data_IF_155407153354
#
_entry.id   IF_155407153354
#
_cell.length_a   1.000
_cell.length_b   1.000
_cell.length_c   1.000
_cell.angle_alpha   90.00
_cell.angle_beta   90.00
_cell.angle_gamma   90.00
#
_symmetry.space_group_name_H-M   'P 1'
#
loop_
_entity.id
_entity.type
_entity.pdbx_description
1 polymer ?
#
# COMPACT_ATOMS: atom_id res chain seq x y z
N UNK A 1 -41.33 25.66 58.69
CA UNK A 1 -40.98 24.38 58.49
C UNK A 1 -39.52 25.06 58.12
N UNK A 2 -38.99 25.11 59.30
CA UNK A 2 -37.52 25.73 59.41
C UNK A 2 -36.14 24.51 59.87
N UNK A 3 -35.42 23.77 59.40
CA UNK A 3 -34.28 23.19 59.60
C UNK A 3 -33.10 23.27 58.71
N UNK A 4 -31.96 24.13 58.58
CA UNK A 4 -31.01 24.51 59.61
C UNK A 4 -29.74 23.20 59.56
N UNK A 5 -28.60 23.79 58.72
CA UNK A 5 -27.15 22.80 58.65
C UNK A 5 -26.99 22.37 59.74
N UNK A 6 -26.51 21.35 59.70
CA UNK A 6 -24.69 21.04 60.24
C UNK A 6 -23.87 20.27 59.14
N UNK A 7 -22.66 20.29 58.76
CA UNK A 7 -21.59 19.23 58.10
C UNK A 7 -21.56 18.32 59.06
N UNK A 8 -21.01 16.74 58.61
CA UNK A 8 -19.05 17.05 58.50
C UNK A 8 -18.75 16.63 57.40
N UNK A 9 -17.37 17.79 57.09
CA UNK A 9 -16.66 17.75 56.18
C UNK A 9 -15.58 16.12 56.76
N UNK A 10 -15.51 15.09 57.08
CA UNK A 10 -14.73 14.41 57.02
C UNK A 10 -13.72 14.59 54.99
N UNK A 11 -12.51 15.08 55.50
CA UNK A 11 -11.65 14.98 54.29
C UNK A 11 -11.07 13.60 54.88
N UNK A 12 -11.60 12.80 53.36
CA UNK A 12 -10.48 12.16 53.15
C UNK A 12 -9.35 12.08 52.40
N UNK A 13 -7.93 11.68 52.72
CA UNK A 13 -6.76 12.46 52.40
C UNK A 13 -6.52 12.00 51.24
N UNK A 14 -5.85 12.43 50.39
CA UNK A 14 -5.16 11.91 49.19
C UNK A 14 -4.82 11.04 49.10
N UNK A 15 -4.62 9.81 48.68
CA UNK A 15 -4.51 8.35 48.34
C UNK A 15 -2.65 9.08 49.22
N UNK A 16 -1.83 8.51 49.56
CA UNK A 16 -0.72 8.63 50.33
C UNK A 16 -0.10 8.42 48.98
N UNK A 17 1.16 9.24 48.61
CA UNK A 17 1.89 9.33 47.27
C UNK A 17 2.59 7.77 47.69
N UNK A 18 2.51 6.76 46.63
CA UNK A 18 2.85 5.77 46.75
C UNK A 18 4.28 4.83 47.29
N UNK A 19 4.38 4.74 48.27
CA UNK A 19 5.77 3.65 48.71
C UNK A 19 6.93 4.05 47.87
N UNK A 20 8.18 5.60 48.01
CA UNK A 20 9.33 5.58 47.36
C UNK A 20 9.53 3.86 47.19
N UNK A 21 9.78 2.88 47.40
CA UNK A 21 9.55 1.31 46.98
C UNK A 21 8.67 0.80 46.42
N UNK A 22 7.38 1.18 46.02
CA UNK A 22 6.61 0.60 45.40
C UNK A 22 6.62 1.54 44.02
N UNK A 23 6.80 2.49 43.73
CA UNK A 23 7.61 3.77 42.65
C UNK A 23 8.62 3.38 41.93
N UNK A 24 9.46 2.80 42.59
CA UNK A 24 10.78 2.22 42.33
C UNK A 24 10.65 0.54 41.65
N UNK A 25 9.71 0.00 42.74
CA UNK A 25 9.12 -1.18 41.79
C UNK A 25 8.93 -1.41 40.71
N UNK A 26 8.07 -0.42 40.57
CA UNK A 26 6.96 0.00 38.76
C UNK A 26 7.78 0.40 38.03
N UNK A 27 8.59 1.18 38.59
CA UNK A 27 10.06 1.76 37.26
C UNK A 27 10.66 1.08 36.80
N UNK A 28 10.91 0.17 38.03
CA UNK A 28 12.15 -1.24 37.37
C UNK A 28 11.15 -2.54 36.36
N UNK A 29 9.84 -2.42 36.81
CA UNK A 29 9.22 -3.24 36.19
C UNK A 29 8.71 -2.83 34.44
N UNK A 30 8.26 -1.52 34.38
CA UNK A 30 7.84 -0.85 33.52
C UNK A 30 9.60 -0.57 32.50
N UNK A 31 10.67 -0.67 33.28
CA UNK A 31 11.88 -0.59 32.55
C UNK A 31 12.30 -2.03 32.13
N UNK A 32 11.83 -3.04 32.58
CA UNK A 32 11.82 -4.38 32.00
C UNK A 32 10.98 -4.93 30.92
N UNK A 33 9.98 -4.53 31.07
CA UNK A 33 8.76 -4.22 29.62
C UNK A 33 9.77 -3.67 28.09
N UNK A 34 9.84 -2.34 28.59
CA UNK A 34 10.54 -1.81 27.73
C UNK A 34 11.76 -2.23 27.35
N UNK A 35 12.44 -3.24 27.80
CA UNK A 35 13.75 -3.89 26.93
C UNK A 35 13.37 -4.67 26.14
N UNK A 36 12.22 -5.54 26.44
CA UNK A 36 11.52 -6.51 26.11
C UNK A 36 11.22 -6.30 24.56
N UNK A 37 10.33 -5.07 24.72
CA UNK A 37 9.91 -4.86 23.48
C UNK A 37 10.59 -3.78 22.48
N UNK A 38 11.74 -3.26 23.07
CA UNK A 38 13.13 -2.63 22.75
C UNK A 38 13.68 -3.58 21.48
N UNK A 39 13.99 -5.28 22.34
CA UNK A 39 14.43 -6.35 22.03
C UNK A 39 13.83 -6.90 20.72
N UNK A 40 12.36 -7.24 20.68
CA UNK A 40 11.35 -7.95 19.79
C UNK A 40 11.36 -6.95 18.68
N UNK A 41 11.07 -5.31 18.91
CA UNK A 41 11.33 -4.54 17.60
C UNK A 41 12.83 -4.49 17.12
N UNK A 42 13.65 -4.53 17.21
CA UNK A 42 14.97 -5.13 16.73
C UNK A 42 15.39 -6.54 16.19
N UNK A 43 15.16 -7.32 16.44
CA UNK A 43 15.11 -8.60 15.82
C UNK A 43 13.97 -8.81 14.92
N UNK A 44 12.78 -8.26 14.93
CA UNK A 44 11.81 -9.01 14.19
C UNK A 44 11.69 -7.87 12.85
N UNK A 45 12.18 -6.52 13.10
CA UNK A 45 12.70 -5.68 11.94
C UNK A 45 11.15 -4.63 11.84
N UNK A 46 10.16 -4.38 13.28
CA UNK A 46 9.52 -4.06 13.04
C UNK A 46 9.25 -2.67 12.98
N UNK A 47 9.13 -1.53 12.00
CA UNK A 47 8.65 0.14 11.94
C UNK A 47 8.89 0.49 13.45
N UNK A 48 9.20 1.81 13.83
CA UNK A 48 9.15 1.75 14.67
C UNK A 48 7.28 3.06 15.23
N UNK A 49 6.73 3.25 14.12
CA UNK A 49 5.38 3.87 14.02
C UNK A 49 4.32 2.81 14.16
N UNK A 50 4.50 1.16 13.98
CA UNK A 50 3.99 0.56 14.63
C UNK A 50 3.41 0.17 16.11
N UNK A 51 3.97 1.38 16.98
CA UNK A 51 4.23 1.01 18.39
C UNK A 51 3.33 2.44 18.93
N UNK A 52 2.67 3.12 17.59
CA UNK A 52 1.97 4.24 18.14
C UNK A 52 0.53 4.34 17.46
N UNK A 53 0.12 3.22 17.14
CA UNK A 53 -1.52 2.73 16.85
C UNK A 53 -2.36 2.58 17.84
N UNK A 54 -3.17 2.92 17.85
CA UNK A 54 -4.71 2.27 19.02
C UNK A 54 -4.57 1.07 19.10
N UNK A 55 -4.29 0.38 18.19
CA UNK A 55 -4.39 -0.87 18.57
C UNK A 55 -3.27 -1.68 19.15
N UNK A 56 -2.51 -1.27 19.12
CA UNK A 56 -1.26 -2.02 19.39
C UNK A 56 -1.33 -1.20 21.20
N UNK A 57 -1.56 -0.34 21.95
CA UNK A 57 -1.65 0.32 22.86
C UNK A 57 -2.87 -0.97 23.27
N UNK A 58 -3.77 -1.06 23.07
CA UNK A 58 -4.72 -1.57 23.43
C UNK A 58 -4.77 -3.10 23.16
N UNK A 59 -3.49 -3.84 22.71
CA UNK A 59 -3.23 -4.81 22.86
C UNK A 59 -2.16 -5.16 23.77
N UNK A 60 -1.26 -4.01 24.22
CA UNK A 60 -0.80 -4.20 25.68
C UNK A 60 -1.41 -4.06 26.94
N UNK A 61 -2.88 -3.66 26.78
CA UNK A 61 -3.76 -2.95 28.03
C UNK A 61 -4.30 -4.38 28.07
N UNK A 62 -4.74 -4.88 27.11
CA UNK A 62 -5.82 -6.47 27.17
C UNK A 62 -4.38 -7.42 27.79
N UNK A 63 -3.37 -7.66 26.99
CA UNK A 63 -2.18 -8.29 27.80
C UNK A 63 -1.83 -8.30 29.27
N UNK A 64 -2.15 -6.87 29.42
CA UNK A 64 -1.85 -6.26 30.82
C UNK A 64 -2.37 -6.76 32.08
N UNK A 65 -3.73 -6.63 31.58
CA UNK A 65 -5.40 -7.44 32.25
C UNK A 65 -5.75 -8.80 32.08
N UNK A 66 -4.75 -9.23 31.02
CA UNK A 66 -4.69 -11.01 31.28
C UNK A 66 -3.76 -11.36 32.39
N UNK A 67 -3.06 -10.98 32.53
CA UNK A 67 -2.15 -11.27 33.72
C UNK A 67 -0.94 -12.33 33.34
N UNK A 68 -0.02 -12.65 34.29
CA UNK A 68 0.59 -13.85 33.91
C UNK A 68 0.18 -15.06 33.51
N UNK A 69 0.42 -15.67 32.56
CA UNK A 69 0.36 -16.95 31.34
C UNK A 69 -0.35 -17.08 30.37
N UNK A 70 -0.64 -15.52 29.80
CA UNK A 70 -0.78 -15.47 28.58
C UNK A 70 -0.13 -16.17 27.43
N UNK A 71 -0.69 -17.08 26.58
CA UNK A 71 0.09 -17.37 25.33
C UNK A 71 0.35 -17.00 24.76
N UNK A 72 1.08 -16.57 23.84
CA UNK A 72 0.89 -15.75 22.38
C UNK A 72 0.29 -16.81 21.28
N UNK A 73 -0.03 -16.90 20.93
CA UNK A 73 -0.97 -17.68 19.61
C UNK A 73 0.40 -18.05 18.70
N UNK A 74 0.26 -19.17 17.98
CA UNK A 74 1.32 -19.69 17.29
C UNK A 74 0.93 -19.24 15.95
N UNK A 75 2.36 -19.10 14.95
CA UNK A 75 2.26 -17.95 13.33
C UNK A 75 1.05 -19.03 12.86
N UNK A 76 0.75 -20.41 13.20
CA UNK A 76 -0.51 -20.39 12.01
C UNK A 76 -1.67 -19.83 12.52
N UNK A 77 -2.33 -20.07 13.59
CA UNK A 77 -2.94 -19.51 14.57
C UNK A 77 -3.29 -17.85 14.22
N UNK A 78 -2.06 -17.37 14.35
CA UNK A 78 -2.01 -15.50 13.99
C UNK A 78 -2.62 -15.50 12.34
N UNK A 79 -1.81 -16.53 11.88
CA UNK A 79 -2.23 -16.41 9.99
C UNK A 79 -3.38 -16.48 9.63
N UNK A 80 -3.67 -17.75 10.46
CA UNK A 80 -5.15 -17.64 9.59
C UNK A 80 -6.15 -17.91 10.00
N UNK A 81 -6.57 -18.45 11.50
CA UNK A 81 -7.70 -18.35 12.07
C UNK A 81 -8.34 -17.01 12.83
N UNK A 82 -7.13 -16.27 13.48
CA UNK A 82 -7.45 -15.50 14.00
C UNK A 82 -7.55 -13.71 13.14
N UNK A 83 -6.54 -13.84 11.40
CA UNK A 83 -6.54 -13.20 11.09
C UNK A 83 -8.05 -13.14 10.07
N UNK A 84 -9.01 -14.28 9.86
CA UNK A 84 -9.74 -14.33 9.16
C UNK A 84 -11.23 -13.89 10.06
N UNK A 85 -11.10 -14.01 11.58
CA UNK A 85 -11.88 -13.49 12.55
C UNK A 85 -11.94 -11.97 12.35
N UNK A 86 -10.39 -11.23 12.49
CA UNK A 86 -10.81 -10.10 12.36
C UNK A 86 -11.13 -9.37 11.22
N UNK A 87 -11.04 -10.00 9.77
CA UNK A 87 -11.42 -9.82 8.67
C UNK A 87 -12.90 -9.84 8.66
N UNK A 88 -13.53 -10.94 9.02
CA UNK A 88 -15.04 -11.42 9.51
C UNK A 88 -15.44 -10.12 10.56
N UNK A 89 -14.95 -9.58 11.41
CA UNK A 89 -15.01 -8.53 12.52
C UNK A 89 -15.77 -7.31 11.40
N UNK A 90 -14.67 -7.12 10.62
CA UNK A 90 -14.74 -6.27 9.23
C UNK A 90 -15.36 -6.38 8.85
N UNK A 91 -17.02 -5.45 8.38
CA UNK A 91 -18.21 -6.12 8.15
C UNK A 91 -17.92 -6.46 6.29
N UNK A 92 -18.71 -7.90 6.36
CA UNK A 92 -18.08 -8.42 4.89
C UNK A 92 -18.20 -7.61 3.32
N UNK A 93 -17.49 -7.11 3.06
CA UNK A 93 -17.17 -6.40 2.04
C UNK A 93 -17.76 -6.50 0.80
N UNK A 94 -18.64 -7.41 1.20
CA UNK A 94 -19.94 -7.57 -0.28
C UNK A 94 -20.31 -6.33 -0.93
N UNK A 95 -20.89 -6.57 -2.23
CA UNK A 95 -21.41 -5.59 -2.95
C UNK A 95 -22.23 -4.68 -2.23
N UNK A 96 -23.32 -5.54 -1.74
CA UNK A 96 -24.53 -4.92 -1.22
C UNK A 96 -24.01 -4.37 -0.08
N UNK A 97 -23.19 -4.44 0.59
CA UNK A 97 -22.95 -3.42 1.95
C UNK A 97 -22.41 -2.17 1.70
N UNK A 98 -21.21 -2.21 0.60
CA UNK A 98 -20.10 -0.75 0.24
C UNK A 98 -21.71 -0.02 -0.39
N UNK A 99 -22.56 -0.80 -1.60
CA UNK A 99 -23.49 0.16 -2.00
C UNK A 99 -24.39 0.72 -1.06
N UNK A 100 -24.92 0.07 0.66
CA UNK A 100 -25.85 0.69 1.28
C UNK A 100 -24.88 1.88 2.08
N UNK A 101 -23.12 1.44 2.26
CA UNK A 101 -22.76 2.55 3.07
C UNK A 101 -22.56 3.92 2.04
N UNK A 102 -22.21 3.71 0.90
CA UNK A 102 -21.96 5.30 -0.01
C UNK A 102 -23.45 5.57 -0.28
N UNK A 103 -24.57 4.76 -0.03
CA UNK A 103 -25.99 5.29 -0.60
C UNK A 103 -26.13 6.19 0.76
N UNK A 104 -25.81 5.34 1.98
CA UNK A 104 -26.24 6.48 2.90
C UNK A 104 -25.54 8.03 3.39
N UNK A 105 -24.27 7.93 2.47
CA UNK A 105 -23.07 9.09 2.40
C UNK A 105 -23.84 10.11 1.62
N UNK A 106 -24.17 9.58 0.65
CA UNK A 106 -25.26 10.24 -0.46
C UNK A 106 -26.21 11.23 0.27
N UNK A 107 -26.82 10.46 0.91
CA UNK A 107 -28.09 10.64 1.51
C UNK A 107 -27.51 12.16 2.65
N UNK A 108 -26.46 12.11 3.32
CA UNK A 108 -25.83 12.60 4.47
C UNK A 108 -25.28 13.90 3.94
N UNK A 109 -24.77 13.71 2.61
CA UNK A 109 -23.95 14.64 2.60
C UNK A 109 -25.35 15.56 1.47
N UNK A 110 -26.48 15.02 1.21
CA UNK A 110 -27.21 15.70 -0.40
C UNK A 110 -26.64 15.62 -1.21
N UNK A 111 -27.35 15.30 -2.36
CA UNK A 111 -27.30 14.53 -3.86
C UNK A 111 -26.59 15.81 -4.71
N UNK A 112 -26.78 16.68 -4.38
CA UNK A 112 -26.76 17.93 -5.04
C UNK A 112 -25.15 18.56 -4.98
N UNK A 113 -24.63 17.86 -3.62
CA UNK A 113 -23.18 18.28 -3.66
C UNK A 113 -22.53 17.00 -3.93
N UNK A 114 -22.92 16.18 -4.69
CA UNK A 114 -22.06 15.20 -5.14
C UNK A 114 -22.02 14.96 -6.41
N UNK A 115 -21.08 15.10 -7.40
CA UNK A 115 -20.68 15.19 -9.02
C UNK A 115 -20.12 13.88 -9.15
N UNK A 116 -18.76 13.10 -8.30
CA UNK A 116 -18.69 11.91 -8.95
C UNK A 116 -18.19 11.23 -7.72
N UNK A 117 -18.52 9.59 -7.67
CA UNK A 117 -17.55 8.64 -6.48
C UNK A 117 -16.60 7.92 -7.19
N UNK A 118 -15.52 7.47 -6.67
CA UNK A 118 -14.75 7.02 -7.70
C UNK A 118 -14.51 5.62 -6.21
N UNK A 119 -14.35 4.52 -6.52
CA UNK A 119 -13.45 3.11 -6.24
C UNK A 119 -12.72 2.60 -6.88
N UNK A 120 -12.28 1.46 -6.72
CA UNK A 120 -11.21 0.49 -6.91
C UNK A 120 -11.96 -0.40 -8.22
N UNK A 121 -11.21 -1.46 -8.72
CA UNK A 121 -12.05 -2.30 -9.47
C UNK A 121 -12.16 -3.75 -9.05
N UNK A 122 -12.05 -3.66 -7.70
CA UNK A 122 -12.64 -4.76 -6.95
C UNK A 122 -13.99 -5.02 -7.21
N UNK A 123 -14.11 -6.91 -7.17
CA UNK A 123 -15.09 -7.34 -7.49
C UNK A 123 -16.05 -6.49 -6.86
N UNK A 124 -16.58 -6.71 -5.66
CA UNK A 124 -17.67 -6.12 -4.82
C UNK A 124 -17.94 -4.68 -4.81
N UNK A 125 -16.82 -4.09 -5.17
CA UNK A 125 -16.83 -2.45 -5.57
C UNK A 125 -17.70 -2.30 -6.88
N UNK A 126 -17.53 -3.17 -7.64
CA UNK A 126 -17.90 -3.36 -9.22
C UNK A 126 -19.46 -3.31 -8.82
N UNK A 127 -19.96 -4.51 -8.09
CA UNK A 127 -21.22 -5.15 -7.73
C UNK A 127 -21.98 -3.21 -7.10
N UNK A 128 -21.56 -3.25 -6.31
CA UNK A 128 -22.01 -1.57 -5.57
C UNK A 128 -22.17 -0.41 -6.60
N UNK A 129 -21.07 -0.27 -7.76
CA UNK A 129 -21.51 0.20 -9.09
C UNK A 129 -22.32 0.43 -9.78
N UNK A 130 -23.09 -1.10 -10.00
CA UNK A 130 -24.20 -1.33 -10.96
C UNK A 130 -25.41 -0.86 -10.23
N UNK A 131 -25.23 -1.37 -8.78
CA UNK A 131 -26.52 -0.72 -8.36
C UNK A 131 -26.85 0.50 -7.79
N UNK A 132 -25.41 1.42 -8.32
CA UNK A 132 -25.37 2.92 -7.72
C UNK A 132 -25.74 3.65 -9.44
N UNK A 133 -25.48 3.11 -10.40
CA UNK A 133 -26.05 3.89 -11.41
C UNK A 133 -27.51 3.24 -11.85
N UNK A 134 -27.80 2.30 -11.49
CA UNK A 134 -29.51 1.87 -11.66
C UNK A 134 -30.44 2.82 -10.11
N UNK A 135 -29.74 3.07 -9.03
CA UNK A 135 -30.54 4.03 -8.39
C UNK A 135 -30.15 5.26 -8.29
N UNK A 136 -28.78 6.03 -9.01
CA UNK A 136 -28.83 7.50 -8.95
C UNK A 136 -27.84 7.60 -10.20
N UNK A 137 -28.66 8.00 -11.45
CA UNK A 137 -27.98 7.75 -12.59
C UNK A 137 -27.41 9.36 -13.16
N UNK A 138 -27.60 10.03 -12.11
CA UNK A 138 -27.12 11.50 -12.50
C UNK A 138 -25.78 12.00 -11.62
N UNK A 139 -25.19 10.77 -11.32
CA UNK A 139 -23.86 10.88 -10.35
C UNK A 139 -22.90 9.96 -10.66
N UNK A 140 -22.10 10.67 -11.60
CA UNK A 140 -20.79 10.02 -12.15
C UNK A 140 -19.99 8.59 -11.21
N UNK A 141 -20.17 7.82 -11.46
CA UNK A 141 -18.73 6.74 -11.21
C UNK A 141 -17.45 6.24 -12.09
N UNK A 142 -16.56 6.14 -11.35
CA UNK A 142 -15.85 5.67 -12.24
C UNK A 142 -14.39 5.08 -11.36
N UNK A 143 -14.38 3.98 -11.91
CA UNK A 143 -13.00 3.50 -11.58
C UNK A 143 -11.50 4.51 -11.03
N UNK A 144 -10.66 4.11 -9.95
CA UNK A 144 -9.97 4.70 -9.34
C UNK A 144 -8.66 4.40 -10.63
N UNK A 145 -8.07 5.64 -11.28
CA UNK A 145 -7.05 5.94 -12.20
C UNK A 145 -6.05 4.92 -12.20
N UNK A 146 -5.41 4.50 -10.42
CA UNK A 146 -4.58 3.68 -10.52
C UNK A 146 -4.48 2.12 -10.47
N UNK A 147 -6.29 1.77 -10.43
CA UNK A 147 -6.74 0.71 -11.03
C UNK A 147 -6.66 0.29 -12.30
N UNK A 148 -7.18 1.53 -13.59
CA UNK A 148 -7.37 1.12 -14.54
C UNK A 148 -6.47 0.95 -15.17
N UNK A 149 -4.75 1.94 -14.82
CA UNK A 149 -4.35 2.02 -15.84
C UNK A 149 -3.57 0.43 -15.73
N UNK A 150 -2.96 -0.26 -17.00
CA UNK A 150 -2.04 -1.54 -17.02
C UNK A 150 -0.83 -1.48 -16.33
N UNK A 151 -0.48 -2.98 -15.84
CA UNK A 151 0.17 -3.46 -15.12
C UNK A 151 1.15 -4.42 -16.10
N UNK A 152 2.42 -4.41 -16.15
CA UNK A 152 3.26 -5.22 -16.45
C UNK A 152 3.67 -6.70 -15.86
N UNK A 153 2.75 -7.69 -15.70
CA UNK A 153 2.38 -8.77 -14.91
C UNK A 153 3.37 -9.47 -14.83
N UNK A 154 4.11 -9.95 -16.17
CA UNK A 154 4.92 -11.02 -16.47
C UNK A 154 6.47 -10.41 -15.78
N UNK A 155 7.08 -9.74 -16.61
CA UNK A 155 8.03 -9.81 -16.23
C UNK A 155 8.99 -8.79 -14.87
N UNK A 156 7.64 -7.99 -13.93
CA UNK A 156 7.44 -7.65 -13.27
C UNK A 156 7.40 -9.24 -11.91
N UNK A 157 6.33 -9.89 -12.32
CA UNK A 157 6.55 -11.41 -11.23
C UNK A 157 7.93 -12.01 -11.68
N UNK A 158 8.72 -12.19 -12.46
CA UNK A 158 9.73 -12.70 -12.61
C UNK A 158 10.95 -12.33 -12.09
N UNK A 159 11.19 -10.64 -12.00
CA UNK A 159 11.75 -9.88 -11.27
C UNK A 159 11.80 -9.78 -9.93
N UNK A 160 10.33 -9.79 -9.35
CA UNK A 160 10.04 -10.08 -8.13
C UNK A 160 10.39 -11.48 -7.66
N UNK A 161 10.48 -12.81 -8.12
CA UNK A 161 10.58 -13.43 -7.73
C UNK A 161 12.08 -14.09 -7.64
N UNK A 162 12.79 -13.60 -8.78
CA UNK A 162 14.20 -13.41 -8.18
C UNK A 162 14.75 -12.24 -7.20
N UNK A 163 14.21 -11.16 -6.89
CA UNK A 163 14.55 -10.77 -5.64
C UNK A 163 14.20 -11.47 -4.39
N UNK A 164 12.71 -11.99 -4.59
CA UNK A 164 12.40 -12.64 -2.96
C UNK A 164 13.75 -13.76 -2.76
N UNK A 165 14.26 -14.50 -3.92
CA UNK A 165 14.98 -15.30 -3.61
C UNK A 165 16.02 -15.07 -3.34
N UNK A 166 16.64 -13.97 -4.24
CA UNK A 166 17.83 -13.06 -3.10
C UNK A 166 17.56 -12.78 -1.48
N UNK A 167 16.91 -12.42 -1.31
CA UNK A 167 16.38 -11.76 0.31
C UNK A 167 15.72 -13.11 1.24
N UNK A 168 15.15 -14.61 0.53
CA UNK A 168 15.39 -15.73 1.25
C UNK A 168 16.32 -16.15 1.13
N UNK A 169 17.42 -16.24 0.45
CA UNK A 169 19.03 -16.78 0.65
C UNK A 169 19.93 -16.27 1.32
N UNK A 170 20.11 -16.09 3.05
CA UNK A 170 21.21 -16.13 3.64
C UNK A 170 23.06 -15.62 2.96
N UNK A 171 23.33 -16.67 2.07
CA UNK A 171 24.20 -16.40 1.70
C UNK A 171 24.35 -15.97 0.47
N UNK A 172 23.34 -15.68 -0.35
CA UNK A 172 23.19 -14.71 -1.51
C UNK A 172 23.15 -13.63 -1.24
N UNK A 173 22.00 -13.16 0.01
CA UNK A 173 21.96 -11.76 0.62
C UNK A 173 23.35 -11.52 0.83
N UNK A 174 23.99 -12.19 2.08
CA UNK A 174 25.54 -11.89 2.18
C UNK A 174 26.34 -11.40 1.06
N UNK A 175 26.39 -11.89 -0.16
CA UNK A 175 27.68 -11.97 -1.11
C UNK A 175 26.44 -10.88 -1.26
N UNK A 176 25.47 -10.33 -2.19
CA UNK A 176 24.76 -9.17 -2.80
C UNK A 176 24.89 -7.96 -1.70
N UNK A 177 25.33 -7.91 -0.66
CA UNK A 177 25.33 -6.84 0.33
C UNK A 177 26.45 -6.35 0.36
N UNK A 178 27.96 -7.35 0.01
CA UNK A 178 28.74 -7.03 -0.28
C UNK A 178 29.11 -6.40 -1.61
N UNK A 179 28.70 -6.88 -2.76
CA UNK A 179 28.68 -6.58 -4.18
C UNK A 179 28.08 -4.58 -4.31
N UNK A 180 26.80 -4.82 -3.23
CA UNK A 180 26.07 -3.39 -3.62
C UNK A 180 26.05 -2.43 -2.76
N UNK A 181 27.38 -2.37 -1.67
CA UNK A 181 27.88 -1.40 -0.27
C UNK A 181 26.89 -1.64 0.65
N UNK A 182 25.82 -2.65 0.72
CA UNK A 182 25.14 -2.81 1.78
C UNK A 182 23.80 -2.36 1.24
N UNK A 183 23.23 -1.59 0.10
CA UNK A 183 22.19 -0.94 -0.78
C UNK A 183 21.07 -2.46 -1.23
N UNK A 184 19.94 -1.69 -1.02
CA UNK A 184 19.02 -3.15 -1.48
C UNK A 184 18.31 -3.04 -2.70
N UNK A 185 18.50 -4.04 -3.27
CA UNK A 185 17.28 -4.01 -4.60
C UNK A 185 16.18 -3.50 -4.02
N UNK A 186 15.21 -3.98 -3.07
CA UNK A 186 13.72 -3.92 -3.38
C UNK A 186 13.70 -2.48 -2.77
N UNK A 187 13.03 -1.58 -3.12
CA UNK A 187 13.36 0.12 -3.51
C UNK A 187 11.50 0.39 -2.84
N UNK A 188 11.32 0.50 -1.19
CA UNK A 188 9.86 0.69 -1.45
C UNK A 188 9.35 1.91 -1.73
N UNK A 189 8.26 2.05 -2.77
CA UNK A 189 8.04 2.91 -3.23
C UNK A 189 6.46 3.75 -2.08
N UNK A 190 6.05 5.00 -2.29
CA UNK A 190 5.31 5.77 -1.10
C UNK A 190 4.19 4.99 -1.38
N UNK A 191 3.99 4.52 -2.86
CA UNK A 191 2.90 3.70 -3.57
C UNK A 191 3.02 2.46 -3.71
N UNK A 192 1.72 1.54 -3.56
CA UNK A 192 2.17 -0.47 -3.97
C UNK A 192 2.67 -0.26 -5.43
N UNK A 193 3.09 0.53 -6.30
CA UNK A 193 3.05 0.42 -7.62
C UNK A 193 4.22 1.19 -7.95
N UNK A 194 4.77 1.93 -7.22
CA UNK A 194 6.29 2.27 -7.32
C UNK A 194 7.21 1.47 -7.15
N UNK A 195 7.12 0.58 -5.75
CA UNK A 195 7.58 -0.16 -5.28
C UNK A 195 8.42 -1.46 -6.40
N UNK A 196 7.19 -1.39 -7.62
CA UNK A 196 7.86 -2.65 -8.32
C UNK A 196 8.73 -2.04 -9.16
N UNK A 197 8.56 -0.59 -9.94
CA UNK A 197 9.19 0.46 -10.89
C UNK A 197 10.81 0.46 -10.17
N UNK A 198 10.52 0.91 -9.15
CA UNK A 198 11.92 1.70 -8.44
C UNK A 198 13.14 -0.34 -8.38
N UNK A 199 12.16 -1.06 -8.00
CA UNK A 199 12.78 -2.17 -7.72
C UNK A 199 13.47 -2.79 -9.03
N UNK A 200 12.41 -2.45 -10.41
CA UNK A 200 13.30 -2.72 -11.22
C UNK A 200 14.27 -1.96 -11.85
N UNK A 201 14.19 -0.40 -11.64
CA UNK A 201 15.07 0.52 -11.44
C UNK A 201 16.54 0.13 -10.98
N UNK A 202 16.33 -0.19 -9.73
CA UNK A 202 17.33 -0.94 -8.90
C UNK A 202 18.36 -2.24 -9.16
N UNK A 203 17.27 -2.78 -10.22
CA UNK A 203 18.04 -4.03 -10.62
C UNK A 203 18.91 -3.53 -11.82
N UNK A 204 17.70 -2.82 -12.78
CA UNK A 204 19.29 -2.17 -13.99
C UNK A 204 20.38 -1.59 -13.37
N UNK A 205 20.39 -0.96 -12.19
CA UNK A 205 21.40 0.27 -11.94
C UNK A 205 22.41 -0.92 -11.29
N UNK A 206 22.26 -2.54 -11.19
CA UNK A 206 23.05 -2.98 -10.45
C UNK A 206 23.37 -4.33 -11.40
N UNK A 207 22.92 -4.55 -12.18
CA UNK A 207 23.15 -5.34 -13.73
C UNK A 207 24.11 -5.79 -13.22
N UNK A 208 25.61 -4.99 -13.37
CA UNK A 208 26.82 -5.10 -13.62
C UNK A 208 27.64 -6.05 -12.46
N UNK A 209 27.26 -5.73 -11.54
CA UNK A 209 27.45 -5.99 -10.30
C UNK A 209 26.63 -7.49 -10.14
N UNK A 210 25.80 -7.91 -10.68
CA UNK A 210 24.77 -8.95 -10.58
C UNK A 210 25.58 -10.03 -11.55
N UNK A 211 26.23 -9.28 -12.37
CA UNK A 211 26.51 -10.46 -13.79
C UNK A 211 27.90 -11.04 -13.02
N UNK A 212 28.32 -10.13 -12.57
CA UNK A 212 30.09 -10.38 -11.86
C UNK A 212 29.33 -11.55 -10.10
N UNK A 213 28.38 -11.43 -9.94
CA UNK A 213 27.76 -12.39 -8.96
C UNK A 213 27.47 -13.73 -9.41
N UNK A 214 26.78 -13.42 -10.61
CA UNK A 214 26.26 -15.23 -11.23
C UNK A 214 27.86 -16.40 -11.31
N UNK A 215 28.77 -16.13 -11.46
CA UNK A 215 29.90 -16.50 -11.77
C UNK A 215 30.10 -17.45 -10.28
N UNK A 216 29.91 -16.96 -9.40
CA UNK A 216 30.08 -17.78 -8.21
C UNK A 216 28.68 -18.33 -7.18
N UNK A 217 27.73 -18.16 -8.09
CA UNK A 217 26.21 -18.99 -7.29
C UNK A 217 26.88 -20.16 -8.38
N UNK A 218 26.37 -21.64 -7.44
CA UNK A 218 25.48 -22.93 -7.59
C UNK A 218 24.29 -22.83 -7.93
N UNK A 219 23.50 -21.54 -7.83
CA UNK A 219 21.90 -21.71 -7.71
C UNK A 219 21.82 -21.49 -9.37
N UNK A 220 21.40 -22.26 -10.10
CA UNK A 220 20.63 -23.04 -11.48
C UNK A 220 20.24 -21.78 -12.07
N UNK A 221 19.00 -21.67 -10.93
CA UNK A 221 17.75 -20.29 -11.65
C UNK A 221 18.12 -19.15 -11.33
N UNK A 222 18.68 -18.67 -9.94
CA UNK A 222 18.96 -16.79 -10.02
C UNK A 222 20.55 -16.74 -11.27
N UNK A 223 21.45 -17.95 -11.41
CA UNK A 223 22.45 -17.47 -12.46
C UNK A 223 22.10 -17.54 -13.79
N UNK A 224 20.91 -18.34 -13.84
CA UNK A 224 19.70 -18.19 -15.16
C UNK A 224 19.53 -16.85 -15.72
N UNK A 225 18.52 -16.38 -14.71
CA UNK A 225 18.09 -15.07 -14.91
C UNK A 225 19.00 -13.69 -15.14
N UNK A 226 19.89 -14.18 -14.22
CA UNK A 226 21.14 -12.95 -14.24
C UNK A 226 21.49 -12.94 -15.47
N UNK A 227 22.10 -13.86 -16.23
CA UNK A 227 22.67 -13.81 -17.46
C UNK A 227 21.86 -13.98 -18.83
N UNK A 228 20.49 -14.13 -18.34
CA UNK A 228 19.16 -13.61 -19.78
C UNK A 228 18.95 -12.59 -19.96
N UNK A 229 20.15 -12.64 -21.05
CA UNK A 229 19.87 -11.39 -22.23
C UNK A 229 18.25 -11.02 -22.43
N UNK A 230 17.23 -11.60 -22.76
CA UNK A 230 16.25 -11.88 -22.70
C UNK A 230 15.04 -11.16 -21.83
N UNK A 231 15.77 -11.85 -20.21
CA UNK A 231 15.41 -11.04 -18.98
C UNK A 231 15.67 -9.94 -19.11
N UNK A 232 16.98 -9.30 -19.33
CA UNK A 232 17.31 -7.94 -19.03
C UNK A 232 17.07 -6.72 -20.35
N UNK A 233 16.63 -7.31 -21.19
CA UNK A 233 16.01 -6.30 -22.35
C UNK A 233 14.66 -6.44 -21.90
N UNK A 234 13.64 -7.19 -21.49
CA UNK A 234 12.07 -7.22 -21.10
C UNK A 234 11.97 -6.00 -19.74
N UNK A 235 13.30 -5.85 -19.02
CA UNK A 235 13.10 -5.28 -17.78
C UNK A 235 13.29 -3.83 -18.07
N UNK A 236 14.28 -3.84 -19.35
CA UNK A 236 14.74 -2.34 -19.95
C UNK A 236 13.63 -2.11 -20.46
N UNK A 237 12.70 -2.84 -21.74
CA UNK A 237 11.49 -2.52 -22.09
C UNK A 237 10.51 -2.10 -21.24
N UNK A 238 10.42 -2.72 -20.27
CA UNK A 238 9.56 -2.44 -19.49
C UNK A 238 9.48 -0.94 -18.85
N UNK A 239 10.29 -0.63 -17.93
CA UNK A 239 10.72 0.86 -17.79
C UNK A 239 10.82 1.79 -18.37
N UNK A 240 11.20 1.75 -19.99
CA UNK A 240 11.01 2.72 -20.95
C UNK A 240 9.25 2.78 -21.38
N UNK A 241 8.06 1.76 -21.30
CA UNK A 241 7.24 1.72 -21.72
C UNK A 241 6.38 2.24 -20.47
N UNK A 242 6.70 1.76 -18.97
CA UNK A 242 6.14 1.65 -17.69
C UNK A 242 6.12 3.59 -17.29
N UNK A 243 7.26 4.06 -17.62
CA UNK A 243 7.83 5.62 -16.75
C UNK A 243 7.08 6.46 -17.33
N UNK A 244 6.39 6.92 -18.55
CA UNK A 244 5.38 7.31 -18.72
C UNK A 244 4.01 7.17 -18.09
N UNK A 245 3.88 5.80 -18.28
CA UNK A 245 2.42 6.15 -17.12
C UNK A 245 2.43 6.01 -15.74
N UNK A 246 4.15 5.98 -15.20
CA UNK A 246 4.42 6.21 -13.93
C UNK A 246 4.00 7.68 -13.44
N UNK A 247 4.47 8.21 -14.46
CA UNK A 247 4.47 9.84 -14.40
C UNK A 247 2.45 10.13 -14.11
N UNK A 248 1.71 9.59 -14.83
CA UNK A 248 0.57 9.74 -15.03
C UNK A 248 -0.47 9.40 -13.37
N UNK A 249 0.27 8.00 -13.27
CA UNK A 249 0.24 7.71 -11.94
C UNK A 249 0.89 8.61 -10.84
N UNK A 250 1.29 9.20 -10.57
CA UNK A 250 2.42 9.88 -9.59
C UNK A 250 1.20 10.87 -9.65
N UNK A 251 0.87 11.57 -10.72
CA UNK A 251 0.02 13.27 -11.30
C UNK A 251 -0.88 12.51 -10.33
N UNK A 252 -1.77 11.26 -10.14
CA UNK A 252 -3.48 11.14 -9.79
C UNK A 252 -3.35 11.14 -8.08
N UNK A 253 -1.88 10.30 -7.48
CA UNK A 253 -1.35 10.12 -6.29
C UNK A 253 -1.67 11.40 -5.59
N UNK A 254 -1.11 12.27 -6.29
CA UNK A 254 -0.85 13.63 -5.75
C UNK A 254 -1.50 14.44 -4.56
N UNK A 255 -1.77 13.86 -3.65
CA UNK A 255 -2.60 15.19 -2.67
C UNK A 255 -2.53 16.29 -3.03
N UNK A 256 -2.20 16.86 -3.35
CA UNK A 256 -1.57 18.41 -3.15
C UNK A 256 -1.86 19.16 -4.37
N UNK A 257 -2.54 18.69 -5.29
CA UNK A 257 -2.87 19.37 -6.70
C UNK A 257 -4.14 18.55 -7.13
N UNK A 258 -5.34 19.60 -7.29
CA UNK A 258 -6.00 18.63 -8.20
C UNK A 258 -5.63 17.47 -9.21
N UNK A 259 -5.82 16.56 -10.07
CA UNK A 259 -5.07 15.49 -10.65
C UNK A 259 -6.16 15.90 -11.74
N UNK A 260 -7.29 15.74 -11.51
CA UNK A 260 -8.44 15.49 -12.63
C UNK A 260 -8.23 16.32 -13.66
N UNK A 261 -8.12 17.56 -13.98
CA UNK A 261 -8.06 18.44 -15.17
C UNK A 261 -6.99 18.07 -16.10
N UNK A 262 -5.73 17.57 -15.40
CA UNK A 262 -4.20 17.00 -16.38
C UNK A 262 -4.44 15.36 -16.81
N UNK A 263 -5.10 14.57 -16.04
CA UNK A 263 -5.22 13.47 -16.01
C UNK A 263 -5.52 12.78 -17.99
N UNK A 264 -6.24 13.79 -18.12
CA UNK A 264 -6.53 13.15 -19.83
C UNK A 264 -5.36 13.28 -20.46
N UNK A 265 -4.83 14.81 -20.36
CA UNK A 265 -3.64 15.61 -20.97
C UNK A 265 -2.12 14.80 -21.01
N UNK A 266 -2.11 14.25 -19.78
CA UNK A 266 -0.91 13.67 -19.21
C UNK A 266 -0.89 11.82 -19.58
N UNK A 267 -2.50 11.41 -20.01
CA UNK A 267 -2.59 10.35 -19.98
C UNK A 267 -2.25 10.35 -22.03
N UNK A 268 -2.36 11.46 -22.79
CA UNK A 268 -2.09 11.38 -24.46
C UNK A 268 -0.60 11.91 -24.36
N UNK A 269 -0.09 12.26 -23.58
CA UNK A 269 1.67 12.52 -23.51
C UNK A 269 1.87 11.20 -23.38
N UNK A 270 1.55 10.66 -22.09
CA UNK A 270 2.35 9.08 -22.04
C UNK A 270 2.19 8.23 -23.14
N UNK A 271 1.39 7.94 -23.88
CA UNK A 271 0.71 7.69 -24.98
C UNK A 271 2.02 8.39 -25.87
N UNK A 272 2.12 9.12 -26.16
CA UNK A 272 3.10 9.79 -27.32
C UNK A 272 4.32 9.33 -26.89
N UNK A 273 4.56 9.55 -25.46
CA UNK A 273 6.27 9.00 -25.41
C UNK A 273 6.60 7.43 -25.20
N UNK A 274 5.55 6.52 -25.07
CA UNK A 274 5.80 5.22 -25.55
C UNK A 274 5.95 4.94 -27.03
N UNK A 275 5.34 5.63 -27.62
CA UNK A 275 5.27 5.41 -29.52
C UNK A 275 6.78 5.99 -29.26
N UNK A 276 7.04 7.34 -29.04
CA UNK A 276 8.94 7.17 -29.10
C UNK A 276 9.48 6.21 -28.52
N UNK A 277 9.29 5.99 -26.99
CA UNK A 277 10.39 5.02 -26.61
C UNK A 277 10.21 3.24 -27.46
N UNK A 278 9.49 3.31 -28.65
CA UNK A 278 8.78 2.32 -29.17
C UNK A 278 10.04 2.41 -30.77
N UNK A 279 10.50 3.49 -30.89
CA UNK A 279 11.18 3.99 -31.95
C UNK A 279 10.22 4.59 -33.40
N UNK A 280 8.89 4.64 -32.72
CA UNK A 280 7.35 4.93 -33.54
C UNK A 280 7.14 3.13 -34.38
N UNK A 281 7.76 2.50 -34.51
CA UNK A 281 7.37 0.92 -34.65
C UNK A 281 5.92 0.81 -34.19
N UNK A 282 4.98 1.09 -34.88
CA UNK A 282 3.38 0.70 -35.03
C UNK A 282 3.55 -1.46 -34.32
N UNK A 283 4.18 -2.25 -35.05
CA UNK A 283 3.68 -3.43 -34.70
C UNK A 283 4.08 -3.66 -32.95
N UNK A 284 4.68 -3.09 -32.37
CA UNK A 284 5.32 -3.10 -31.54
C UNK A 284 4.67 -1.99 -30.06
N UNK A 285 4.31 -1.07 -30.33
CA UNK A 285 3.40 -0.12 -29.53
C UNK A 285 1.91 -0.23 -29.82
N UNK A 286 1.82 -1.06 -31.35
CA UNK A 286 0.23 -0.89 -31.06
C UNK A 286 -0.49 -1.74 -30.14
N UNK A 287 -0.20 -2.71 -29.68
CA UNK A 287 -0.88 -3.49 -28.79
C UNK A 287 -0.43 -2.62 -27.18
N UNK A 288 0.27 -2.31 -27.27
CA UNK A 288 0.06 -1.61 -25.74
C UNK A 288 -0.65 -0.69 -25.81
N UNK A 289 -0.82 0.30 -26.50
CA UNK A 289 -1.78 1.11 -27.07
C UNK A 289 -3.33 0.66 -27.05
N UNK A 290 -3.09 -0.46 -27.48
CA UNK A 290 -4.82 -0.71 -27.42
C UNK A 290 -5.01 -1.11 -25.98
N UNK A 291 -4.15 -1.82 -25.29
CA UNK A 291 -4.63 -2.30 -23.97
C UNK A 291 -4.59 -0.83 -23.07
N UNK A 292 -4.16 0.22 -22.88
CA UNK A 292 -3.83 1.24 -22.67
C UNK A 292 -5.34 2.28 -23.15
N UNK A 293 -5.95 1.92 -23.82
CA UNK A 293 -7.24 2.86 -24.60
C UNK A 293 -8.65 2.17 -24.28
N UNK A 294 -8.30 0.79 -24.38
CA UNK A 294 -9.36 -0.53 -23.44
C UNK A 294 -9.90 -0.18 -22.20
N UNK A 295 -8.86 -0.01 -21.00
CA UNK A 295 -8.50 -0.02 -19.86
C UNK A 295 -8.93 1.85 -19.67
N UNK A 296 -8.61 2.33 -20.32
CA UNK A 296 -8.74 4.16 -20.32
C UNK A 296 -10.58 4.26 -20.64
N UNK A 297 -10.79 3.57 -21.55
CA UNK A 297 -12.25 3.88 -22.19
C UNK A 297 -13.08 4.07 -20.73
N UNK A 298 -14.44 5.16 -21.13
CA UNK A 298 -14.99 5.04 -20.26
C UNK A 298 -14.81 5.71 -19.06
N UNK A 299 -13.81 5.29 -18.38
CA UNK A 299 -13.21 5.34 -16.56
C UNK A 299 -12.25 6.24 -16.88
N UNK A 300 -11.09 6.84 -17.70
CA UNK A 300 -10.15 7.82 -17.92
C UNK A 300 -10.75 9.24 -19.27
N UNK A 301 -11.30 8.98 -19.82
CA UNK A 301 -11.68 9.53 -21.55
C UNK A 301 -12.78 9.96 -21.07
N UNK A 302 -14.09 8.88 -20.01
CA UNK A 302 -15.02 9.43 -20.03
C UNK A 302 -15.27 11.04 -20.32
N UNK A 303 -16.69 11.64 -20.14
CA UNK A 303 -17.22 12.69 -19.95
C UNK A 303 -16.59 13.96 -19.42
N UNK A 304 -16.94 13.44 -17.58
CA UNK A 304 -16.42 14.15 -17.05
C UNK A 304 -14.55 14.64 -17.00
N UNK A 305 -13.80 13.37 -17.44
CA UNK A 305 -12.45 13.29 -17.70
C UNK A 305 -12.28 14.67 -18.96
N UNK A 306 -12.77 14.67 -19.71
CA UNK A 306 -12.87 15.42 -21.04
C UNK A 306 -13.24 16.90 -20.56
N UNK A 307 -14.40 17.25 -20.23
CA UNK A 307 -14.84 18.27 -19.35
C UNK A 307 -13.74 18.90 -18.56
N UNK A 308 -13.21 18.27 -18.05
CA UNK A 308 -12.12 18.51 -16.67
C UNK A 308 -11.25 18.70 -17.63
N UNK A 309 -10.76 18.76 -18.70
CA UNK A 309 -9.32 18.71 -19.76
C UNK A 309 -9.74 20.17 -20.58
N UNK A 310 -11.00 20.17 -21.24
CA UNK A 310 -11.16 21.32 -21.93
C UNK A 310 -11.64 22.63 -20.97
N UNK A 311 -11.80 22.66 -19.61
CA UNK A 311 -12.64 23.59 -19.03
C UNK A 311 -10.94 23.81 -18.31
N UNK A 312 -9.74 23.25 -18.18
CA UNK A 312 -8.61 23.61 -17.75
C UNK A 312 -8.17 24.74 -17.97
N UNK A 313 -8.02 26.26 -17.77
CA UNK A 313 -7.59 27.34 -18.42
C UNK A 313 -6.19 27.27 -18.37
N UNK A 314 -5.37 26.47 -18.33
CA UNK A 314 -3.93 26.42 -18.45
C UNK A 314 -3.45 25.04 -19.31
#
# INVERSE_FOLDING_TARGET
>A
MKNRLELPLSFKPFPRSPPLAAVADLQERTHQVDQYLARRVYEAGIPFHAIDNDSFKHFVEVVGQFGPGYQPPSQYDLREPLLKEEECFSEAHTGEYIFEYVDKCIKEVGRQNIVQVVTDNASNNMVATTKMLEKRPHIFWTSCATHTLPRFKGVIEKAMAFTIFIYAHHKTLAFLRKCTKKRDIVRPGVIRFATSFLTLQSLVDKKKRLEDYGCYTKEKMAYATMVSAQFWNGVSLCLRVFEPLFKVLWLVHGDKKPSMRFLYGELQKARNEIKEALKNNEAHYRPIIQIIDEKAHDQLDGPLHLAAYFLNPF
#
